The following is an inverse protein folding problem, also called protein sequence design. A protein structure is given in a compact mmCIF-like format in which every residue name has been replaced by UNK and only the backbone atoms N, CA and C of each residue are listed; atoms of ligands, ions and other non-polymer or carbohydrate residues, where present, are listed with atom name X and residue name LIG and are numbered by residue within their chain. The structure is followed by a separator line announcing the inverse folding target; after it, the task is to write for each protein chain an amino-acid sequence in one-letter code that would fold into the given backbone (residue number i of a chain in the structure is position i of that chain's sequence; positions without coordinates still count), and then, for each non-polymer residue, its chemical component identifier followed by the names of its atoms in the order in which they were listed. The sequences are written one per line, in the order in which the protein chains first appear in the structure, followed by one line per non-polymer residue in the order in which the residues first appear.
data_IF_378025549706
#
_entry.id   IF_378025549706
#
_cell.length_a   1.000
_cell.length_b   1.000
_cell.length_c   1.000
_cell.angle_alpha   90.00
_cell.angle_beta   90.00
_cell.angle_gamma   90.00
#
_symmetry.space_group_name_H-M   'P 1'
#
loop_
_entity.id
_entity.type
_entity.pdbx_description
1 polymer ?
#
# COMPACT_ATOMS: atom_id res chain seq x y z
N UNK A 1 -17.80 6.39 8.84
CA UNK A 1 -18.87 6.86 8.24
C UNK A 1 -19.71 6.18 7.38
N UNK A 2 -20.92 6.38 7.61
CA UNK A 2 -21.61 5.61 6.59
C UNK A 2 -21.59 6.44 5.55
N UNK A 3 -21.67 5.98 4.25
CA UNK A 3 -22.17 6.15 3.14
C UNK A 3 -22.44 5.42 1.64
N UNK A 4 -23.83 5.72 0.84
CA UNK A 4 -24.17 5.03 0.26
C UNK A 4 -23.16 4.59 -1.19
N UNK A 5 -23.44 3.53 -2.10
CA UNK A 5 -22.55 3.26 -2.81
C UNK A 5 -23.54 2.50 -3.98
N UNK A 6 -23.50 1.95 -4.74
CA UNK A 6 -24.40 1.15 -5.88
C UNK A 6 -23.47 -0.04 -7.09
N UNK A 7 -23.91 -0.86 -6.89
CA UNK A 7 -23.35 -2.14 -7.41
C UNK A 7 -22.62 -1.84 -8.95
N UNK A 8 -21.97 -1.88 -9.25
CA UNK A 8 -21.15 -2.33 -10.83
C UNK A 8 -21.84 -3.04 -11.38
N UNK A 9 -21.97 -2.90 -12.65
CA UNK A 9 -23.16 -4.16 -13.64
C UNK A 9 -22.36 -5.13 -14.05
N UNK A 10 -20.80 -4.64 -14.61
CA UNK A 10 -19.90 -5.27 -15.49
C UNK A 10 -18.51 -5.76 -14.62
N UNK A 11 -18.34 -5.72 -13.40
CA UNK A 11 -17.01 -5.66 -12.87
C UNK A 11 -16.39 -7.03 -12.77
N UNK A 12 -14.81 -7.11 -13.28
CA UNK A 12 -14.44 -8.57 -13.49
C UNK A 12 -13.26 -8.66 -12.65
N UNK A 13 -13.13 -9.76 -11.58
CA UNK A 13 -11.47 -9.63 -10.74
C UNK A 13 -10.35 -10.18 -11.70
N UNK A 14 -9.48 -8.98 -12.00
CA UNK A 14 -8.42 -9.25 -13.10
C UNK A 14 -7.65 -9.55 -11.82
N UNK A 15 -7.20 -10.10 -11.12
CA UNK A 15 -5.90 -10.45 -10.51
C UNK A 15 -6.75 -11.24 -8.90
N UNK A 16 -6.21 -11.86 -8.92
CA UNK A 16 -6.37 -12.83 -6.90
C UNK A 16 -4.92 -13.36 -6.67
N UNK A 17 -5.34 -12.72 -5.27
CA UNK A 17 -4.36 -13.32 -4.50
C UNK A 17 -4.58 -15.07 -4.02
N UNK A 18 -3.57 -15.48 -5.06
CA UNK A 18 -3.28 -17.61 -4.95
C UNK A 18 -2.74 -17.71 -3.56
N UNK A 19 -1.97 -17.18 -2.96
CA UNK A 19 -1.51 -18.05 -1.70
C UNK A 19 -2.64 -16.85 -0.74
N UNK A 20 -2.70 -16.01 -0.80
CA UNK A 20 -4.02 -15.53 0.33
C UNK A 20 -4.96 -16.49 0.52
N UNK A 21 -5.44 -16.73 -0.52
CA UNK A 21 -6.99 -17.59 -0.68
C UNK A 21 -6.33 -19.38 -0.17
N UNK A 22 -5.31 -19.54 -0.72
CA UNK A 22 -4.64 -21.05 -0.51
C UNK A 22 -4.32 -21.09 1.16
N UNK A 23 -4.01 -20.58 1.61
CA UNK A 23 -4.10 -20.66 3.17
C UNK A 23 -5.36 -20.42 4.25
N UNK A 24 -6.52 -19.80 3.42
CA UNK A 24 -7.54 -20.02 3.87
C UNK A 24 -8.35 -21.12 3.29
N UNK A 25 -8.09 -22.35 2.50
CA UNK A 25 -8.58 -23.28 2.12
C UNK A 25 -9.00 -23.56 0.97
N UNK A 26 -8.62 -22.34 -0.13
CA UNK A 26 -9.51 -22.29 -1.52
C UNK A 26 -8.43 -22.15 -2.42
N UNK A 27 -8.17 -23.11 -3.53
CA UNK A 27 -7.28 -22.71 -4.08
C UNK A 27 -7.70 -22.49 -5.58
N UNK A 28 -7.44 -21.15 -5.50
CA UNK A 28 -8.10 -20.45 -6.94
C UNK A 28 -7.37 -20.25 -8.09
N UNK A 29 -6.29 -21.32 -8.29
CA UNK A 29 -5.89 -22.54 -9.69
C UNK A 29 -6.68 -23.22 -9.87
N UNK A 30 -7.91 -23.76 -9.42
CA UNK A 30 -8.72 -24.58 -9.72
C UNK A 30 -9.87 -23.67 -10.21
N UNK A 31 -10.26 -23.88 -11.39
CA UNK A 31 -11.80 -23.30 -12.07
C UNK A 31 -12.70 -23.11 -10.99
N UNK A 32 -13.20 -24.16 -10.52
CA UNK A 32 -14.18 -24.13 -8.89
C UNK A 32 -13.49 -23.44 -8.70
N UNK A 33 -13.39 -23.27 -7.37
CA UNK A 33 -13.07 -22.46 -6.57
C UNK A 33 -13.05 -21.10 -6.66
N UNK A 34 -11.98 -20.95 -8.20
CA UNK A 34 -11.91 -19.51 -8.85
C UNK A 34 -13.15 -18.77 -8.66
N UNK A 35 -14.32 -19.96 -9.86
CA UNK A 35 -15.76 -18.95 -10.14
C UNK A 35 -16.34 -18.60 -8.71
N UNK A 36 -16.67 -19.53 -7.48
CA UNK A 36 -17.10 -19.19 -6.53
C UNK A 36 -16.56 -17.79 -6.02
N UNK A 37 -15.08 -17.93 -5.37
CA UNK A 37 -14.74 -16.57 -5.07
C UNK A 37 -14.70 -15.32 -6.09
N UNK A 38 -14.67 -15.72 -6.71
CA UNK A 38 -14.91 -14.02 -7.58
C UNK A 38 -16.59 -13.67 -7.51
N UNK A 39 -17.45 -15.01 -8.08
CA UNK A 39 -18.85 -14.45 -7.60
C UNK A 39 -19.09 -13.78 -6.26
N UNK A 40 -17.81 -14.43 -5.10
CA UNK A 40 -18.10 -13.72 -4.24
C UNK A 40 -17.50 -12.43 -4.04
N UNK A 41 -16.88 -12.08 -4.93
CA UNK A 41 -16.08 -10.86 -4.69
C UNK A 41 -16.62 -9.76 -4.75
N UNK A 42 -17.41 -9.81 -6.44
CA UNK A 42 -18.33 -9.25 -7.31
C UNK A 42 -19.64 -9.21 -6.42
N UNK A 43 -20.27 -10.14 -5.67
CA UNK A 43 -21.46 -9.57 -4.71
C UNK A 43 -21.22 -8.76 -3.71
N UNK A 44 -19.63 -9.12 -3.40
CA UNK A 44 -19.63 -8.21 -1.97
C UNK A 44 -19.01 -7.06 -1.55
N UNK A 45 -18.05 -6.76 -3.12
CA UNK A 45 -16.99 -5.75 -2.79
C UNK A 45 -17.54 -4.85 -3.90
N UNK A 46 -17.79 -5.59 -5.36
CA UNK A 46 -17.67 -4.57 -6.71
C UNK A 46 -19.12 -3.28 -6.64
N UNK A 47 -18.54 -2.35 -5.79
CA UNK A 47 -19.65 -1.50 -5.28
C UNK A 47 -18.66 0.20 -5.30
N UNK A 48 -19.60 0.80 -6.18
CA UNK A 48 -18.71 2.15 -6.13
C UNK A 48 -20.05 3.36 -5.79
N UNK A 49 -19.47 4.25 -5.54
CA UNK A 49 -20.07 5.73 -5.06
C UNK A 49 -20.80 6.53 -6.29
N UNK A 50 -21.48 6.59 -6.81
CA UNK A 50 -22.13 6.63 -8.01
C UNK A 50 -22.00 8.04 -7.64
N UNK A 51 -21.43 8.98 -8.91
CA UNK A 51 -21.14 10.50 -9.24
C UNK A 51 -21.55 11.19 -10.06
N UNK A 52 -22.16 12.15 -9.99
CA UNK A 52 -22.76 12.99 -11.08
C UNK A 52 -22.12 12.72 -12.90
N UNK A 53 -22.39 12.85 -13.86
CA UNK A 53 -21.45 12.66 -14.73
C UNK A 53 -21.09 11.58 -15.22
N UNK A 54 -21.20 10.29 -14.39
CA UNK A 54 -20.56 9.31 -14.41
C UNK A 54 -21.86 8.11 -15.37
N UNK A 55 -21.41 7.61 -16.15
CA UNK A 55 -22.79 6.37 -17.19
C UNK A 55 -23.44 6.27 -16.37
N UNK A 56 -24.88 5.92 -15.90
CA UNK A 56 -25.86 5.52 -15.02
C UNK A 56 -25.80 3.75 -15.26
N UNK A 57 -25.59 3.67 -16.73
CA UNK A 57 -26.01 1.71 -17.49
C UNK A 57 -24.88 1.35 -16.73
N UNK A 58 -23.26 1.73 -15.97
CA UNK A 58 -21.94 0.94 -15.34
C UNK A 58 -23.02 0.39 -14.23
N UNK A 59 -23.70 1.18 -13.70
CA UNK A 59 -24.46 0.67 -12.25
C UNK A 59 -25.80 0.04 -12.18
N UNK A 60 -25.88 -1.00 -11.62
CA UNK A 60 -27.41 -1.72 -11.15
C UNK A 60 -28.10 -0.88 -10.42
N UNK A 61 -29.49 -1.17 -10.22
CA UNK A 61 -30.09 -0.86 -8.78
C UNK A 61 -30.01 -1.29 -7.99
N UNK A 62 -29.14 -2.38 -7.44
CA UNK A 62 -28.66 -3.09 -5.83
C UNK A 62 -27.58 -1.61 -5.12
N UNK A 63 -28.21 -1.29 -4.61
CA UNK A 63 -27.28 -0.17 -3.66
C UNK A 63 -26.82 -0.71 -2.39
N UNK A 64 -25.70 -0.12 -1.56
CA UNK A 64 -25.20 -0.75 -0.19
C UNK A 64 -25.11 0.81 0.64
N UNK A 65 -24.42 -0.02 1.83
CA UNK A 65 -23.90 1.11 2.64
C UNK A 65 -22.36 0.48 3.17
N UNK A 66 -21.50 1.40 3.18
CA UNK A 66 -20.14 1.44 3.14
C UNK A 66 -19.63 2.41 4.66
N UNK A 67 -18.65 1.81 4.72
CA UNK A 67 -18.10 3.24 6.04
C UNK A 67 -17.02 3.19 5.61
N UNK A 68 -16.42 4.63 6.00
CA UNK A 68 -15.21 5.22 5.57
C UNK A 68 -14.28 5.78 6.89
N UNK A 69 -13.33 4.66 7.48
CA UNK A 69 -12.75 4.99 8.44
C UNK A 69 -11.88 6.76 8.84
N UNK A 70 -12.77 6.75 9.74
CA UNK A 70 -12.27 8.16 10.34
C UNK A 70 -10.43 8.32 11.14
N UNK A 71 -9.70 9.15 10.63
CA UNK A 71 -8.85 9.09 10.98
C UNK A 71 -7.83 10.49 10.68
N UNK A 72 -6.82 10.68 12.31
CA UNK A 72 -5.69 11.98 11.64
C UNK A 72 -4.71 11.46 10.87
N UNK A 73 -3.53 12.37 10.59
CA UNK A 73 -2.33 11.93 10.16
C UNK A 73 -1.37 12.36 10.91
N UNK A 74 0.12 12.02 10.90
CA UNK A 74 1.14 12.87 11.42
C UNK A 74 1.79 13.63 10.42
N UNK A 75 1.47 15.06 10.28
CA UNK A 75 1.73 16.08 9.72
C UNK A 75 0.43 16.63 8.99
N UNK A 76 0.17 17.88 8.02
CA UNK A 76 -0.76 18.40 7.54
C UNK A 76 -1.63 17.84 6.46
N UNK A 77 -2.37 16.47 6.93
CA UNK A 77 -3.10 16.22 5.70
C UNK A 77 -4.40 16.24 5.63
N UNK A 78 -5.51 16.91 4.40
CA UNK A 78 -6.11 17.61 4.12
C UNK A 78 -7.27 16.38 4.69
N UNK A 79 -7.19 15.75 4.75
CA UNK A 79 -8.43 14.47 4.77
C UNK A 79 -8.68 14.16 6.21
N UNK A 80 -10.00 13.57 6.42
CA UNK A 80 -10.85 13.59 7.74
C UNK A 80 -10.61 11.63 7.68
N UNK A 81 -9.83 11.07 7.02
CA UNK A 81 -9.84 9.21 7.16
C UNK A 81 -9.82 9.27 5.57
N UNK A 82 -10.25 8.16 5.37
CA UNK A 82 -10.24 7.42 4.18
C UNK A 82 -10.80 8.03 2.72
N UNK A 83 -10.04 8.66 2.16
CA UNK A 83 -10.78 9.61 1.15
C UNK A 83 -11.45 8.98 -0.05
N UNK A 84 -10.94 7.59 -0.08
CA UNK A 84 -11.30 7.21 -1.17
C UNK A 84 -11.02 5.66 -0.92
N UNK A 85 -11.82 5.27 0.06
CA UNK A 85 -11.97 3.76 1.05
C UNK A 85 -12.85 3.43 1.55
N UNK A 86 -13.67 1.97 1.50
CA UNK A 86 -14.91 2.13 1.87
C UNK A 86 -14.83 0.50 2.20
N UNK A 87 -15.50 0.47 4.06
CA UNK A 87 -15.28 -0.64 4.74
C UNK A 87 -16.20 -1.30 4.66
N UNK A 88 -16.35 -2.77 4.49
CA UNK A 88 -17.88 -3.51 4.52
C UNK A 88 -16.83 -5.43 4.51
N UNK A 89 -18.11 -5.94 5.56
CA UNK A 89 -17.92 -7.11 5.58
C UNK A 89 -16.45 -7.89 6.28
N UNK A 90 -15.57 -6.46 6.91
CA UNK A 90 -14.29 -6.72 7.51
C UNK A 90 -13.06 -6.69 6.31
N UNK A 91 -13.46 -5.84 5.48
CA UNK A 91 -13.01 -6.10 4.31
C UNK A 91 -12.77 -4.46 3.66
N UNK A 92 -11.52 -3.59 3.65
CA UNK A 92 -11.64 -2.32 3.24
C UNK A 92 -11.33 -2.13 1.39
N UNK A 93 -12.47 -1.50 0.68
CA UNK A 93 -12.10 -1.83 -0.92
C UNK A 93 -11.88 0.01 -1.49
N UNK A 94 -10.80 -0.04 -1.83
CA UNK A 94 -10.01 1.47 -2.39
C UNK A 94 -10.04 1.57 -3.68
N UNK A 95 -10.41 2.75 -4.11
CA UNK A 95 -10.81 3.52 -5.70
C UNK A 95 -12.30 3.23 -5.61
N UNK A 96 -13.24 3.45 -4.12
CA UNK A 96 -14.62 3.00 -4.61
C UNK A 96 -15.38 4.29 -4.63
N UNK A 97 -14.48 5.53 -4.93
CA UNK A 97 -14.94 6.83 -5.54
C UNK A 97 -14.77 7.75 -3.99
N UNK A 98 -15.48 8.36 -3.95
CA UNK A 98 -14.86 9.93 -3.37
C UNK A 98 -16.00 9.52 -2.14
N UNK A 99 -15.27 9.21 -0.89
CA UNK A 99 -16.16 8.89 0.38
C UNK A 99 -16.28 10.86 1.21
N UNK A 100 -17.07 10.46 2.12
CA UNK A 100 -17.25 11.88 2.94
C UNK A 100 -16.29 12.36 3.78
N UNK A 101 -14.82 11.66 3.64
CA UNK A 101 -13.71 12.01 4.06
C UNK A 101 -13.16 13.15 3.50
N UNK A 102 -12.70 12.88 2.10
CA UNK A 102 -12.09 13.71 1.35
C UNK A 102 -12.44 15.46 1.98
N UNK A 103 -11.27 15.95 2.12
CA UNK A 103 -11.10 17.30 2.74
C UNK A 103 -11.47 18.32 1.24
N UNK A 104 -11.80 19.48 1.97
CA UNK A 104 -11.90 20.67 0.95
C UNK A 104 -10.42 21.07 0.22
N UNK A 105 -9.37 20.84 0.92
CA UNK A 105 -8.11 21.20 0.49
C UNK A 105 -7.29 20.22 -0.09
N UNK A 106 -8.07 18.95 -0.46
CA UNK A 106 -7.29 17.55 -0.69
C UNK A 106 -6.58 18.13 -2.77
N UNK A 107 -5.92 17.62 -2.88
CA UNK A 107 -5.41 18.05 -4.66
C UNK A 107 -6.53 16.56 -5.38
N UNK A 108 -6.39 16.94 -6.46
CA UNK A 108 -7.80 16.79 -7.12
C UNK A 108 -6.62 15.08 -7.46
N UNK A 109 -5.94 14.68 -7.46
CA UNK A 109 -5.47 12.73 -7.85
C UNK A 109 -5.98 12.22 -6.06
N UNK A 110 -6.38 12.89 -4.76
CA UNK A 110 -6.53 12.14 -3.91
C UNK A 110 -7.98 12.71 -3.52
N UNK A 111 -8.69 13.52 -4.38
CA UNK A 111 -9.84 14.03 -3.89
C UNK A 111 -11.29 13.72 -4.91
N UNK A 112 -10.76 12.76 -6.21
CA UNK A 112 -11.11 12.17 -7.23
C UNK A 112 -12.02 11.23 -6.82
N UNK A 113 -11.41 10.11 -6.03
CA UNK A 113 -12.14 9.17 -4.88
C UNK A 113 -11.93 7.64 -5.76
N UNK A 114 -11.43 7.97 -6.98
CA UNK A 114 -10.53 7.01 -8.28
C UNK A 114 -9.43 6.20 -7.65
N UNK A 115 -9.08 4.91 -8.25
CA UNK A 115 -8.26 4.13 -7.96
C UNK A 115 -7.84 3.82 -9.47
N UNK A 116 -6.96 4.05 -10.36
CA UNK A 116 -6.42 3.19 -11.70
C UNK A 116 -5.96 1.93 -11.53
N UNK A 117 -6.61 0.97 -12.59
CA UNK A 117 -6.07 -0.45 -12.52
C UNK A 117 -4.58 -0.58 -12.25
N UNK A 118 -3.53 0.26 -12.89
CA UNK A 118 -2.34 0.33 -12.77
C UNK A 118 -1.92 0.78 -11.27
N UNK A 119 -2.39 1.53 -10.59
CA UNK A 119 -2.46 1.47 -9.22
C UNK A 119 -2.26 0.84 -7.92
N UNK A 120 -3.52 0.00 -8.43
CA UNK A 120 -4.34 -1.21 -7.68
C UNK A 120 -3.21 -2.39 -7.85
N UNK A 121 -2.73 -2.44 -9.48
CA UNK A 121 -2.06 -3.69 -9.67
C UNK A 121 -0.32 -3.48 -9.41
N UNK A 122 0.32 -1.71 -9.10
CA UNK A 122 1.03 -2.35 -8.49
C UNK A 122 1.31 -2.14 -7.04
N UNK A 123 0.21 -1.93 -6.15
CA UNK A 123 0.00 -2.02 -4.98
C UNK A 123 -0.48 -3.39 -4.63
N UNK A 124 -0.97 -4.48 -5.25
CA UNK A 124 -1.03 -5.84 -5.29
C UNK A 124 -0.02 -6.52 -5.40
N UNK A 125 1.05 -6.41 -6.29
CA UNK A 125 2.69 -6.86 -6.41
C UNK A 125 3.11 -6.51 -5.52
N UNK A 126 3.38 -5.16 -5.07
CA UNK A 126 4.29 -4.78 -3.65
C UNK A 126 4.11 -5.37 -2.74
N UNK A 127 2.37 -4.89 -2.36
CA UNK A 127 2.34 -6.10 -1.16
C UNK A 127 2.92 -7.35 -0.65
N UNK A 128 2.61 -8.04 -2.29
CA UNK A 128 2.84 -9.58 -1.77
C UNK A 128 4.10 -10.10 -1.89
N UNK A 129 5.56 -9.42 -3.14
CA UNK A 129 6.91 -9.20 -2.78
C UNK A 129 7.23 -9.04 -1.07
N UNK A 130 6.99 -7.95 -0.57
CA UNK A 130 7.58 -7.50 1.11
C UNK A 130 6.26 -8.54 1.61
N UNK A 131 6.03 -9.34 1.49
CA UNK A 131 5.14 -10.36 2.09
C UNK A 131 5.75 -11.95 1.84
N UNK A 132 5.82 -11.96 0.80
CA UNK A 132 6.80 -13.14 0.42
C UNK A 132 8.63 -13.18 1.10
N UNK A 133 8.42 -12.12 0.49
CA UNK A 133 10.77 -11.99 1.11
C UNK A 133 10.72 -11.45 2.97
N UNK A 134 9.34 -11.02 3.05
CA UNK A 134 9.28 -10.83 4.96
C UNK A 134 7.85 -10.94 5.47
N UNK A 135 7.59 -12.14 5.74
CA UNK A 135 6.06 -12.14 5.98
C UNK A 135 5.70 -11.46 7.50
N UNK A 136 4.28 -11.05 7.40
CA UNK A 136 3.97 -10.35 8.45
C UNK A 136 4.07 -8.97 7.74
N UNK A 137 4.72 -8.48 7.11
CA UNK A 137 5.35 -6.70 6.47
C UNK A 137 4.04 -6.07 5.76
N UNK A 138 3.89 -6.65 5.25
CA UNK A 138 2.40 -6.21 4.36
C UNK A 138 0.78 -6.86 4.95
N UNK A 139 0.02 -5.49 4.57
CA UNK A 139 -1.29 -5.95 4.87
C UNK A 139 -1.90 -6.69 3.28
N UNK A 140 -2.20 -7.92 2.94
CA UNK A 140 -2.01 -8.90 1.83
C UNK A 140 -3.56 -7.48 0.93
N UNK A 141 -3.22 -7.38 -0.27
CA UNK A 141 -4.14 -7.19 -1.41
C UNK A 141 -4.46 -9.04 -1.41
N UNK A 142 -6.10 -8.67 -1.76
CA UNK A 142 -6.58 -10.42 -1.66
C UNK A 142 -7.06 -10.20 -3.04
N UNK A 143 -7.72 -9.21 -4.17
CA UNK A 143 -7.97 -9.29 -5.29
C UNK A 143 -8.08 -7.33 -5.59
N UNK A 144 -8.10 -7.65 -7.11
CA UNK A 144 -8.21 -6.17 -7.85
C UNK A 144 -9.24 -6.87 -8.80
N UNK A 145 -10.26 -5.66 -8.99
CA UNK A 145 -11.29 -5.68 -9.73
C UNK A 145 -11.36 -4.41 -10.75
N UNK A 146 -11.78 -4.62 -11.67
CA UNK A 146 -12.10 -3.73 -12.46
C UNK A 146 -13.29 -3.23 -13.04
N UNK A 147 -13.90 -2.08 -12.75
CA UNK A 147 -14.82 -1.78 -12.43
C UNK A 147 -15.54 -1.65 -14.46
N UNK A 148 -14.58 -1.20 -15.00
CA UNK A 148 -15.66 -1.55 -16.69
C UNK A 148 -15.68 0.30 -16.34
N UNK A 149 -15.44 0.60 -15.57
CA UNK A 149 -15.35 2.83 -15.75
C UNK A 149 -13.90 3.04 -15.74
N UNK A 150 -13.83 4.42 -16.79
CA UNK A 150 -12.92 5.04 -17.07
C UNK A 150 -13.36 5.95 -16.12
N UNK A 151 -11.57 7.09 -15.85
CA UNK A 151 -11.40 8.37 -14.83
C UNK A 151 -11.93 9.44 -16.22
N UNK A 152 -11.36 9.16 -17.20
CA UNK A 152 -11.64 9.54 -18.66
C UNK A 152 -11.80 8.80 -19.61
N UNK A 153 -13.41 9.26 -20.25
CA UNK A 153 -14.07 8.02 -20.76
C UNK A 153 -13.29 8.16 -22.39
N UNK A 154 -11.92 8.84 -22.67
CA UNK A 154 -11.54 8.83 -23.70
C UNK A 154 -9.90 8.80 -23.71
N UNK A 155 -9.82 8.29 -22.56
CA UNK A 155 -8.26 7.56 -22.44
C UNK A 155 -8.40 6.31 -21.82
N UNK A 156 -8.38 5.17 -22.18
CA UNK A 156 -8.35 4.26 -22.04
C UNK A 156 -7.52 3.09 -20.93
N UNK A 157 -5.84 4.37 -20.47
CA UNK A 157 -5.14 4.15 -19.51
C UNK A 157 -5.91 4.62 -18.15
N UNK A 158 -6.89 5.07 -18.00
CA UNK A 158 -7.44 5.62 -16.94
C UNK A 158 -8.86 4.88 -16.50
N UNK A 159 -8.66 3.66 -17.26
CA UNK A 159 -9.05 2.21 -16.14
C UNK A 159 -9.34 2.48 -14.60
N UNK A 160 -10.57 2.28 -14.21
CA UNK A 160 -10.66 2.35 -13.10
C UNK A 160 -10.96 1.05 -12.06
N UNK A 161 -10.01 0.86 -11.24
CA UNK A 161 -10.48 -0.71 -10.75
C UNK A 161 -10.62 -0.24 -9.19
N UNK A 162 -11.53 -1.11 -8.10
CA UNK A 162 -11.60 -1.60 -7.09
C UNK A 162 -10.23 -2.27 -6.40
N UNK A 163 -9.61 -2.20 -5.25
CA UNK A 163 -8.68 -2.77 -4.41
C UNK A 163 -9.38 -3.61 -3.33
N UNK A 164 -9.11 -5.00 -3.09
CA UNK A 164 -9.75 -5.27 -1.95
C UNK A 164 -9.16 -5.91 -1.21
N UNK A 165 -8.90 -5.40 0.41
CA UNK A 165 -7.44 -6.06 1.12
C UNK A 165 -8.54 -6.42 2.35
N UNK A 166 -7.78 -7.23 3.59
CA UNK A 166 -8.36 -6.82 4.95
C UNK A 166 -8.97 -5.84 5.48
N UNK A 167 -9.75 -5.08 6.60
CA UNK A 167 -9.47 -3.90 7.20
C UNK A 167 -8.60 -4.19 8.44
N UNK A 168 -7.46 -3.28 8.67
CA UNK A 168 -6.68 -3.16 9.57
C UNK A 168 -6.29 -1.67 10.39
N UNK A 169 -6.21 -1.70 11.71
CA UNK A 169 -6.90 -0.61 12.03
C UNK A 169 -4.99 -0.33 11.89
N UNK A 170 -5.40 1.28 11.32
CA UNK A 170 -3.64 1.98 11.29
C UNK A 170 -3.37 2.86 12.59
N UNK A 171 -2.08 3.38 12.41
CA UNK A 171 -1.65 3.95 13.86
C UNK A 171 -2.27 5.62 13.65
N UNK A 172 -2.45 5.86 12.45
CA UNK A 172 -3.37 7.28 12.48
C UNK A 172 -4.58 7.52 13.22
N UNK A 173 -5.75 6.24 13.46
CA UNK A 173 -6.54 6.23 14.23
C UNK A 173 -6.35 6.76 15.05
N UNK A 174 -4.96 7.11 16.32
CA UNK A 174 -4.92 7.34 17.29
C UNK A 174 -4.52 8.91 17.71
N UNK A 175 -4.45 9.58 15.74
CA UNK A 175 -4.60 10.91 15.58
C UNK A 175 -5.28 11.72 15.16
N UNK A 176 -5.45 13.10 15.39
CA UNK A 176 -6.48 13.89 14.96
C UNK A 176 -6.36 14.36 13.94
N UNK A 177 -7.61 14.68 13.28
CA UNK A 177 -7.57 15.32 11.69
C UNK A 177 -7.76 16.60 12.15
N UNK A 178 -6.90 17.45 12.49
CA UNK A 178 -6.54 18.50 12.57
C UNK A 178 -7.17 19.57 11.58
N UNK A 179 -6.32 19.43 10.13
CA UNK A 179 -6.44 19.99 8.75
C UNK A 179 -7.90 19.96 8.23
N UNK A 180 -8.32 18.73 8.97
CA UNK A 180 -9.55 18.25 7.93
C UNK A 180 -10.58 19.44 7.85
N UNK A 181 -11.00 19.67 6.53
CA UNK A 181 -12.15 20.31 6.56
C UNK A 181 -13.32 19.71 5.46
N UNK A 182 -14.25 19.51 5.84
CA UNK A 182 -15.45 18.93 5.18
C UNK A 182 -16.13 19.50 4.01
N UNK A 183 -16.30 18.74 3.41
CA UNK A 183 -17.36 19.62 1.79
C UNK A 183 -18.26 20.28 2.44
N UNK A 184 -18.89 21.24 1.75
CA UNK A 184 -19.87 21.95 1.99
C UNK A 184 -20.99 20.86 1.92
N UNK A 185 -20.72 20.29 1.15
CA UNK A 185 -21.99 18.93 0.59
C UNK A 185 -22.45 18.02 1.90
N UNK A 186 -20.96 18.18 3.01
CA UNK A 186 -21.04 16.66 4.10
C UNK A 186 -20.49 17.69 5.06
N UNK A 187 -21.32 18.51 5.43
CA UNK A 187 -20.85 19.63 7.01
C UNK A 187 -20.53 18.68 8.04
N UNK A 188 -21.27 17.44 8.10
CA UNK A 188 -20.97 16.11 9.53
C UNK A 188 -20.16 15.35 9.24
N UNK A 189 -19.62 15.33 8.25
CA UNK A 189 -18.20 14.68 8.21
C UNK A 189 -17.02 14.46 9.21
N UNK A 190 -17.13 15.62 9.85
CA UNK A 190 -16.12 15.64 11.23
C UNK A 190 -16.96 15.51 12.71
N UNK A 191 -17.66 15.11 13.20
CA UNK A 191 -18.28 14.86 14.45
C UNK A 191 -17.05 14.73 15.32
N UNK A 192 -16.89 15.64 16.32
CA UNK A 192 -16.33 15.44 17.90
C UNK A 192 -15.02 14.73 17.54
N UNK A 193 -13.70 15.14 16.45
CA UNK A 193 -12.56 14.14 16.73
C UNK A 193 -11.77 14.07 17.62
N UNK A 194 -12.06 14.68 18.65
CA UNK A 194 -11.35 15.06 19.63
C UNK A 194 -12.10 13.29 20.49
N UNK A 195 -13.27 13.27 20.87
CA UNK A 195 -14.01 11.98 21.41
C UNK A 195 -13.95 10.49 20.87
N UNK A 196 -13.80 10.77 19.22
CA UNK A 196 -13.13 9.60 18.55
C UNK A 196 -11.72 9.76 18.67
N UNK A 197 -10.81 10.15 18.94
CA UNK A 197 -9.71 10.15 19.17
C UNK A 197 -9.31 9.54 20.44
N UNK A 198 -10.21 9.82 21.36
CA UNK A 198 -9.78 9.30 22.94
C UNK A 198 -10.57 7.96 22.93
N UNK A 199 -11.55 7.19 22.11
CA UNK A 199 -12.57 5.79 22.10
C UNK A 199 -11.36 5.27 21.48
N UNK A 200 -10.46 5.77 20.23
CA UNK A 200 -9.64 4.96 19.59
C UNK A 200 -8.74 4.25 20.81
N UNK A 201 -7.91 5.65 21.20
CA UNK A 201 -7.02 5.42 22.52
C UNK A 201 -7.01 4.42 23.30
N UNK A 202 -8.67 4.60 24.24
CA UNK A 202 -8.79 4.39 25.36
C UNK A 202 -9.19 2.58 24.59
N UNK A 203 -9.82 2.17 23.34
CA UNK A 203 -9.86 0.31 23.10
C UNK A 203 -8.43 -0.08 22.72
N UNK A 204 -7.58 0.71 22.29
CA UNK A 204 -6.25 0.07 21.89
C UNK A 204 -5.06 -0.20 23.06
N UNK A 205 -5.61 1.01 23.99
CA UNK A 205 -4.53 0.86 25.39
C UNK A 205 -5.47 0.26 26.93
N UNK A 206 -6.30 -0.50 26.43
CA UNK A 206 -6.83 -1.34 27.44
C UNK A 206 -6.53 -1.36 28.78
N UNK A 207 -4.62 -0.92 29.15
CA UNK A 207 -4.22 -0.89 29.78
C UNK A 207 -2.97 -0.02 29.57
N UNK A 208 -2.31 0.39 30.15
CA UNK A 208 -0.99 1.00 29.93
C UNK A 208 0.27 0.10 29.39
N UNK A 209 0.30 -0.98 29.95
CA UNK A 209 0.61 -1.92 29.86
C UNK A 209 1.09 -2.84 28.01
N UNK A 210 -0.84 -3.01 27.93
CA UNK A 210 -0.88 -3.50 26.47
C UNK A 210 -0.88 -2.04 25.30
N UNK A 211 -0.88 -0.94 26.06
CA UNK A 211 -0.20 0.35 24.81
C UNK A 211 1.12 0.40 24.50
N UNK A 212 1.86 0.29 25.54
CA UNK A 212 3.58 -0.05 25.74
C UNK A 212 3.88 -1.18 24.75
N UNK A 213 3.31 -1.98 25.33
CA UNK A 213 3.39 -3.59 24.24
C UNK A 213 2.99 -3.72 22.43
N UNK A 214 1.94 -2.76 22.82
CA UNK A 214 1.57 -2.80 21.23
C UNK A 214 1.97 -1.84 20.46
N UNK A 215 2.37 -0.68 20.77
CA UNK A 215 3.40 0.07 20.04
C UNK A 215 4.85 -0.03 20.30
N UNK A 216 5.27 -0.44 21.08
CA UNK A 216 6.58 -1.51 20.84
C UNK A 216 6.50 -2.24 19.90
N UNK A 217 5.93 -3.23 19.99
CA UNK A 217 5.94 -4.27 18.57
C UNK A 217 5.27 -3.77 17.17
N UNK A 218 5.19 -2.79 17.45
CA UNK A 218 4.28 -2.16 15.94
C UNK A 218 6.20 -1.41 15.67
N UNK A 219 6.26 -0.50 16.05
CA UNK A 219 7.51 0.10 15.80
C UNK A 219 9.04 -0.49 15.41
N UNK A 220 9.15 -1.73 16.47
CA UNK A 220 10.13 -2.52 16.04
C UNK A 220 9.85 -3.16 14.58
N UNK A 221 8.42 -3.64 14.49
CA UNK A 221 8.69 -4.61 13.03
C UNK A 221 8.66 -3.39 12.26
N UNK A 222 7.93 -2.09 11.73
CA UNK A 222 8.16 -0.91 11.00
C UNK A 222 9.30 -0.75 10.56
N UNK A 223 10.14 -0.72 11.80
CA UNK A 223 11.45 -0.40 11.80
C UNK A 223 12.21 -1.49 11.17
N UNK A 224 11.86 -2.73 11.02
CA UNK A 224 12.59 -3.61 10.45
C UNK A 224 11.74 -3.72 9.34
N UNK A 225 11.35 -3.51 9.00
CA UNK A 225 10.67 -3.35 7.17
C UNK A 225 11.52 -1.90 6.07
N UNK A 226 11.65 -1.03 7.33
CA UNK A 226 12.48 0.44 6.86
C UNK A 226 14.53 -0.10 6.41
N UNK A 227 14.47 -0.60 7.57
CA UNK A 227 15.82 -1.84 7.59
C UNK A 227 16.02 -2.45 6.46
N UNK A 228 14.99 -3.38 6.16
CA UNK A 228 15.16 -4.16 4.29
C UNK A 228 15.03 -3.48 3.63
N UNK A 229 14.14 -2.76 3.81
CA UNK A 229 13.99 -1.36 2.13
C UNK A 229 15.59 -0.95 2.14
N UNK A 230 16.06 -0.32 2.95
CA UNK A 230 17.37 0.49 2.69
C UNK A 230 18.24 -0.97 2.81
N UNK A 231 18.43 -2.05 2.71
CA UNK A 231 19.30 -2.92 2.48
C UNK A 231 19.28 -3.29 1.00
N UNK A 232 17.71 -3.27 0.29
CA UNK A 232 17.65 -3.87 -0.61
C UNK A 232 16.97 -2.68 -1.84
N UNK A 233 16.89 -1.55 -1.57
CA UNK A 233 17.18 0.02 -2.02
C UNK A 233 15.62 -0.64 -2.56
N UNK A 234 14.99 -1.30 -1.28
CA UNK A 234 12.93 -0.61 -1.43
C UNK A 234 12.86 0.61 -0.83
N UNK A 235 12.04 1.27 -1.62
CA UNK A 235 11.57 2.40 -1.10
C UNK A 235 10.05 2.66 -1.33
N UNK A 236 9.14 2.48 0.16
CA UNK A 236 7.91 2.18 -0.15
C UNK A 236 7.10 3.90 -0.80
N UNK A 237 7.46 4.78 -0.60
CA UNK A 237 7.31 6.11 -1.07
C UNK A 237 6.80 6.97 0.23
N UNK A 238 7.64 6.65 1.13
CA UNK A 238 7.27 7.26 2.41
C UNK A 238 6.34 6.33 3.49
N UNK A 239 6.68 6.79 4.77
CA UNK A 239 5.93 6.01 5.97
C UNK A 239 5.19 7.24 6.64
N UNK A 240 3.76 7.08 6.66
CA UNK A 240 2.96 7.69 6.71
C UNK A 240 2.44 6.74 8.63
N UNK A 241 1.75 7.69 9.27
CA UNK A 241 1.27 7.22 10.09
C UNK A 241 -0.25 6.66 9.86
N UNK A 242 -0.98 6.90 8.41
CA UNK A 242 -2.37 6.75 8.06
C UNK A 242 -1.64 4.98 7.10
N UNK A 243 0.21 4.86 6.43
CA UNK A 243 0.04 3.66 5.78
C UNK A 243 0.82 2.41 6.37
N UNK A 244 0.54 2.90 8.10
CA UNK A 244 1.40 1.75 8.74
C UNK A 244 0.20 1.48 9.66
N UNK A 245 -0.12 0.07 10.11
CA UNK A 245 -1.06 -0.71 11.18
C UNK A 245 -0.32 -0.76 12.32
N UNK A 246 -1.52 -0.53 13.27
CA UNK A 246 -1.33 -0.98 14.88
C UNK A 246 -0.57 -2.28 15.28
N UNK A 247 -0.55 -3.16 14.25
CA UNK A 247 0.53 -4.20 14.35
C UNK A 247 2.04 -4.19 13.40
N UNK A 248 2.08 -2.91 12.90
CA UNK A 248 3.33 -2.69 12.46
C UNK A 248 3.48 -3.47 11.16
N UNK A 249 2.18 -3.42 9.98
CA UNK A 249 2.73 -4.27 8.65
C UNK A 249 2.11 -2.74 7.69
N UNK A 250 2.67 -2.57 6.88
CA UNK A 250 2.86 -1.65 5.77
C UNK A 250 1.69 -1.57 4.87
N UNK A 251 0.97 -0.61 4.34
CA UNK A 251 -0.38 -0.98 3.17
C UNK A 251 -0.14 0.19 1.76
N UNK A 252 -0.96 0.48 1.44
CA UNK A 252 -0.66 1.42 0.12
C UNK A 252 0.52 2.13 -0.40
N UNK A 253 1.14 1.03 -1.11
CA UNK A 253 1.90 0.50 -2.22
C UNK A 253 1.93 1.13 -3.08
N UNK A 254 1.47 1.92 -3.89
CA UNK A 254 0.97 2.61 -4.99
C UNK A 254 2.67 3.65 -5.26
N UNK A 255 3.10 4.43 -4.47
CA UNK A 255 4.14 5.07 -4.93
C UNK A 255 5.69 4.23 -4.71
N UNK A 256 6.06 2.01 -4.13
CA UNK A 256 6.39 1.87 -3.71
C UNK A 256 7.15 1.11 -5.20
N UNK A 257 8.85 1.47 -4.86
CA UNK A 257 9.84 1.17 -6.18
C UNK A 257 11.03 0.58 -5.62
N UNK A 258 11.85 0.18 -6.27
CA UNK A 258 13.25 0.08 -5.87
C UNK A 258 13.72 0.99 -6.71
N UNK A 259 15.39 1.35 -6.15
CA UNK A 259 16.08 2.66 -6.34
C UNK A 259 17.27 1.50 -7.07
N UNK A 260 18.00 2.55 -7.54
CA UNK A 260 19.14 1.47 -8.50
C UNK A 260 20.36 2.62 -7.35
N UNK A 261 20.64 2.79 -6.51
CA UNK A 261 21.46 2.88 -5.46
C UNK A 261 21.10 3.73 -4.14
N UNK A 262 22.01 4.16 -3.65
CA UNK A 262 21.13 4.37 -1.63
C UNK A 262 20.86 5.58 -1.87
N UNK A 263 21.09 6.99 -2.69
CA UNK A 263 21.27 8.24 -2.77
C UNK A 263 19.54 8.38 -2.48
N UNK A 264 19.69 9.70 -2.05
CA UNK A 264 18.22 10.00 -1.11
C UNK A 264 17.22 10.22 -2.16
N UNK A 265 16.27 10.05 -2.39
CA UNK A 265 15.22 10.85 -3.58
C UNK A 265 13.77 10.90 -3.15
N UNK A 266 13.17 11.68 -3.62
CA UNK A 266 11.60 11.79 -3.49
C UNK A 266 10.85 12.02 -4.53
N UNK A 267 10.03 10.92 -4.79
CA UNK A 267 9.13 10.98 -5.55
C UNK A 267 7.56 11.73 -5.53
N UNK A 268 7.48 12.74 -4.56
CA UNK A 268 6.49 13.75 -4.34
C UNK A 268 6.93 14.90 -4.13
N UNK A 269 6.15 16.31 -4.46
CA UNK A 269 6.87 17.55 -4.29
C UNK A 269 6.69 17.68 -2.27
N UNK A 270 7.72 17.74 -2.13
CA UNK A 270 8.20 17.84 -0.74
C UNK A 270 7.85 16.42 0.45
N UNK A 271 7.87 15.50 -0.61
CA UNK A 271 7.93 13.79 0.50
C UNK A 271 8.95 13.78 0.84
N UNK A 272 8.40 12.52 1.65
CA UNK A 272 10.14 12.00 2.70
C UNK A 272 11.02 11.81 1.36
N UNK A 273 11.96 11.81 1.80
CA UNK A 273 13.37 11.19 1.17
C UNK A 273 13.67 9.67 1.45
N UNK A 274 14.11 8.50 0.56
CA UNK A 274 15.22 7.17 0.81
C UNK A 274 15.76 7.92 2.11
N UNK A 275 16.12 6.92 2.82
CA UNK A 275 16.89 7.42 4.24
C UNK A 275 16.46 8.18 5.26
N UNK A 276 15.67 8.77 4.52
CA UNK A 276 14.97 9.29 6.01
C UNK A 276 13.28 9.01 6.74
N UNK A 277 13.19 7.45 6.70
CA UNK A 277 11.94 6.92 6.96
C UNK A 277 12.17 6.67 8.59
N UNK A 278 13.30 6.37 8.99
CA UNK A 278 13.42 6.20 10.70
C UNK A 278 13.24 7.58 11.54
N UNK A 279 13.43 8.70 10.50
CA UNK A 279 13.44 10.17 11.31
C UNK A 279 11.88 10.27 11.39
N UNK A 280 10.79 9.80 10.27
CA UNK A 280 9.26 10.23 10.01
C UNK A 280 8.71 9.09 10.73
N UNK A 281 9.41 7.82 10.98
CA UNK A 281 9.13 7.03 12.09
C UNK A 281 9.17 7.56 13.44
N UNK A 282 10.33 8.24 13.76
CA UNK A 282 10.15 8.79 15.05
C UNK A 282 9.32 10.09 15.09
N UNK A 283 8.82 11.03 14.56
CA UNK A 283 7.73 12.32 14.26
C UNK A 283 6.44 11.23 14.42
N UNK A 284 6.85 9.94 13.99
CA UNK A 284 5.32 9.20 14.39
C UNK A 284 5.15 9.30 15.64
N UNK A 285 5.92 8.43 16.50
CA UNK A 285 5.89 8.02 17.86
C UNK A 285 5.77 9.42 18.37
N UNK A 286 6.12 9.94 18.29
CA UNK A 286 6.55 11.65 19.23
C UNK A 286 4.94 12.12 18.84
N UNK A 287 4.07 12.09 17.53
CA UNK A 287 2.42 12.16 17.60
C UNK A 287 1.78 11.41 18.64
N UNK A 288 2.04 9.72 18.60
CA UNK A 288 1.32 9.28 18.93
C UNK A 288 1.42 9.20 20.67
N UNK A 289 2.94 9.28 21.22
CA UNK A 289 2.61 9.88 22.26
C UNK A 289 2.38 10.92 23.27
N UNK A 290 2.11 12.04 22.33
CA UNK A 290 1.11 12.98 22.75
C UNK A 290 0.05 12.78 22.67
N UNK A 291 -1.20 11.81 21.84
CA UNK A 291 -2.26 11.39 22.01
C UNK A 291 -2.42 10.41 22.95
N UNK A 292 -1.56 9.91 23.00
CA UNK A 292 -1.94 8.50 24.34
C UNK A 292 -1.56 9.40 25.63
N UNK A 293 -1.31 10.31 25.50
CA UNK A 293 -0.73 10.69 27.18
C UNK A 293 -1.86 11.86 27.39
N UNK A 294 -2.33 12.70 25.92
CA UNK A 294 -3.92 13.33 26.10
C UNK A 294 -4.58 12.28 26.97
N UNK A 295 -4.88 11.50 26.08
CA UNK A 295 -6.31 10.85 26.54
C UNK A 295 -6.53 9.72 27.93
N UNK A 296 -4.98 9.98 28.45
CA UNK A 296 -5.20 9.69 29.63
C UNK A 296 -4.75 7.80 29.37
N UNK A 297 -4.36 7.24 28.43
CA UNK A 297 -3.73 6.22 28.58
C UNK A 297 -2.87 5.63 29.19
N UNK A 298 -1.49 6.98 28.84
CA UNK A 298 -0.10 6.44 29.55
C UNK A 298 0.26 7.74 29.84
N UNK A 299 0.81 7.44 31.07
CA UNK A 299 1.05 9.10 32.47
C UNK A 299 2.88 9.31 31.80
N UNK A 300 3.58 8.77 31.78
CA UNK A 300 4.88 9.04 31.41
C UNK A 300 4.95 8.66 29.24
N UNK A 301 4.38 9.56 28.91
CA UNK A 301 4.21 9.13 27.37
C UNK A 301 6.04 9.94 26.86
N UNK A 302 6.99 10.29 27.56
CA UNK A 302 8.70 10.32 27.36
C UNK A 302 9.29 9.22 27.77
N UNK A 303 8.94 8.24 28.55
CA UNK A 303 9.40 7.41 28.85
C UNK A 303 8.84 5.99 27.86
N UNK A 304 7.67 6.31 27.35
CA UNK A 304 6.69 5.83 26.52
C UNK A 304 8.46 5.79 25.24
N UNK A 305 8.27 6.90 24.80
CA UNK A 305 8.96 7.57 23.48
C UNK A 305 10.55 6.76 23.77
N UNK A 306 11.06 6.60 24.68
CA UNK A 306 12.50 6.17 24.74
C UNK A 306 12.41 4.53 24.49
N UNK A 307 11.04 3.73 25.01
CA UNK A 307 11.27 2.59 25.02
C UNK A 307 11.10 1.85 24.05
N UNK A 308 10.07 2.56 23.25
CA UNK A 308 9.58 1.95 21.95
C UNK A 308 10.60 2.72 20.99
N UNK A 309 11.36 3.26 20.62
CA UNK A 309 13.15 4.09 20.13
C UNK A 309 13.25 2.49 20.31
N UNK A 310 13.85 2.87 21.35
CA UNK A 310 15.02 2.03 21.59
C UNK A 310 14.52 0.47 21.34
N UNK A 311 13.25 -0.49 21.23
CA UNK A 311 12.93 -1.23 20.52
C UNK A 311 13.14 -1.17 18.67
N UNK A 312 12.80 0.03 18.40
CA UNK A 312 12.48 0.47 16.90
C UNK A 312 14.45 0.32 16.30
N UNK A 313 15.21 0.96 17.56
CA UNK A 313 16.71 1.04 16.81
C UNK A 313 17.38 -0.04 17.05
N UNK A 314 16.57 -1.08 17.77
CA UNK A 314 17.36 -2.85 17.91
C UNK A 314 16.96 -3.40 17.03
N UNK A 315 15.75 -3.25 16.62
CA UNK A 315 15.27 -4.16 15.46
C UNK A 315 15.82 -3.64 13.85
N UNK A 316 15.62 -2.53 13.99
CA UNK A 316 16.22 -1.79 12.71
C UNK A 316 17.86 -2.50 12.72
N UNK A 317 18.42 -2.84 13.57
CA UNK A 317 19.80 -2.60 13.34
C UNK A 317 20.11 -4.52 13.29
N UNK A 318 19.62 -5.13 14.34
CA UNK A 318 19.53 -6.18 13.85
C UNK A 318 19.05 -6.79 12.21
N UNK A 319 17.78 -6.20 12.00
CA UNK A 319 17.21 -6.49 10.58
C UNK A 319 18.67 -6.01 9.77
N UNK A 320 18.75 -5.00 9.58
CA UNK A 320 20.72 -4.75 8.77
C UNK A 320 21.80 -4.64 8.67
N UNK A 321 21.89 -5.65 9.95
CA UNK A 321 23.06 -6.95 10.08
C UNK A 321 22.25 -8.11 9.08
N UNK A 322 21.39 -8.88 9.39
CA UNK A 322 20.77 -10.61 8.63
C UNK A 322 20.84 -10.21 7.35
N UNK A 323 20.51 -8.61 6.97
CA UNK A 323 20.01 -8.98 5.21
C UNK A 323 21.57 -8.30 4.93
N UNK A 324 22.01 -7.47 5.12
CA UNK A 324 23.27 -7.30 4.53
C UNK A 324 24.43 -8.51 4.24
N UNK A 325 24.17 -9.68 5.58
CA UNK A 325 25.27 -10.16 5.51
C UNK A 325 24.66 -11.68 4.42
N UNK A 326 23.31 -11.65 4.51
CA UNK A 326 22.70 -12.48 3.57
C UNK A 326 23.25 -11.79 1.78
N UNK A 327 22.87 -10.76 1.68
CA UNK A 327 23.15 -10.05 0.41
C UNK A 327 24.85 -10.50 0.30
N UNK A 328 25.63 -10.27 1.14
CA UNK A 328 26.95 -10.51 0.93
C UNK A 328 27.08 -12.14 0.65
N UNK A 329 25.98 -12.87 0.91
CA UNK A 329 26.44 -14.51 0.95
C UNK A 329 27.09 -15.53 2.37
N UNK A 330 27.20 -14.33 3.14
CA UNK A 330 27.57 -14.72 4.52
C UNK A 330 26.64 -15.39 5.39
N UNK A 331 26.77 -16.43 5.97
CA UNK A 331 26.24 -17.06 7.06
C UNK A 331 26.57 -16.89 8.24
N UNK A 332 25.96 -16.87 9.62
CA UNK A 332 26.44 -16.92 10.70
C UNK A 332 27.41 -17.40 11.45
N UNK A 333 28.63 -18.42 10.81
CA UNK A 333 29.31 -19.42 10.58
C UNK A 333 30.50 -18.55 9.97
N UNK A 334 30.21 -17.67 9.13
CA UNK A 334 31.28 -16.97 8.73
C UNK A 334 32.08 -16.36 9.67
N UNK A 335 33.73 -15.96 9.39
CA UNK A 335 34.59 -15.47 10.19
C UNK A 335 34.13 -14.16 10.73
N UNK A 336 34.17 -14.07 11.55
CA UNK A 336 33.39 -12.51 12.71
C UNK A 336 34.63 -11.34 12.08
N UNK A 337 35.43 -11.57 11.56
CA UNK A 337 36.02 -10.51 10.29
C UNK A 337 35.69 -9.90 9.57
N UNK A 338 35.43 -10.96 8.89
CA UNK A 338 34.64 -10.73 7.24
C UNK A 338 33.08 -10.45 7.41
N UNK A 339 32.47 -10.58 8.70
CA UNK A 339 31.10 -10.15 8.83
C UNK A 339 31.09 -8.52 9.59
N UNK A 340 32.05 -8.43 10.11
CA UNK A 340 32.42 -7.08 10.29
C UNK A 340 32.60 -6.16 9.14
N UNK A 341 33.58 -6.46 8.38
CA UNK A 341 34.56 -6.10 7.41
C UNK A 341 33.07 -5.63 6.18
N UNK A 342 32.26 -6.40 5.74
CA UNK A 342 30.78 -6.70 5.10
C UNK A 342 30.30 -5.31 5.95
N UNK A 343 29.30 -5.72 6.97
CA UNK A 343 29.16 -4.53 7.75
C UNK A 343 29.64 -2.88 7.45
N UNK A 344 30.62 -2.74 8.06
CA UNK A 344 31.16 -1.53 7.48
C UNK A 344 31.30 -1.17 6.10
N UNK A 345 31.22 -1.82 5.33
CA UNK A 345 31.86 -1.54 3.64
C UNK A 345 29.74 -1.02 3.36
N UNK A 346 28.77 -1.98 4.05
CA UNK A 346 27.38 -1.82 3.41
C UNK A 346 26.85 -0.27 4.01
N UNK A 347 27.24 0.13 5.30
CA UNK A 347 27.46 0.94 6.40
C UNK A 347 28.04 2.55 5.18
N UNK A 348 29.56 2.14 5.21
CA UNK A 348 29.75 3.20 4.42
C UNK A 348 29.27 3.93 2.98
N UNK A 349 28.89 2.50 2.60
CA UNK A 349 28.25 3.20 1.37
C UNK A 349 27.16 3.83 0.92
N UNK A 350 26.49 3.38 1.74
CA UNK A 350 25.33 3.97 2.40
C UNK A 350 25.02 5.14 3.15
N UNK A 351 26.20 5.34 3.74
CA UNK A 351 26.54 7.08 4.48
C UNK A 351 27.20 7.66 3.37
N UNK A 352 28.14 7.26 2.03
CA UNK A 352 28.65 8.27 1.24
C UNK A 352 27.66 8.63 0.22
N UNK A 353 26.68 7.63 0.21
CA UNK A 353 25.30 7.94 -0.88
C UNK A 353 24.39 8.96 -0.25
N UNK A 354 24.09 8.96 0.32
CA UNK A 354 22.97 9.42 1.74
C UNK A 354 23.69 11.30 1.33
N UNK A 355 25.05 10.93 1.68
CA UNK A 355 25.92 12.73 1.65
C UNK A 355 25.95 13.05 0.28
N UNK A 356 25.55 12.42 -1.42
CA UNK A 356 25.78 12.70 -2.41
C UNK A 356 24.55 13.74 -2.64
N UNK A 357 24.77 14.73 -3.31
CA UNK A 357 23.71 16.32 -3.10
C UNK A 357 22.27 16.23 -2.84
N UNK A 358 21.71 16.66 -1.64
CA UNK A 358 20.34 16.75 -1.34
C UNK A 358 19.90 17.73 -2.24
N UNK A 359 20.18 17.89 -3.49
CA UNK A 359 19.55 19.21 -4.60
C UNK A 359 19.32 18.64 -6.03
N UNK A 360 19.88 17.01 -6.50
CA UNK A 360 19.31 16.27 -7.42
C UNK A 360 18.33 15.78 -7.35
N UNK A 361 17.09 16.08 -7.67
CA UNK A 361 15.86 15.01 -7.97
C UNK A 361 16.52 14.15 -8.77
N UNK A 362 16.87 12.84 -9.10
CA UNK A 362 17.38 12.18 -10.65
C UNK A 362 16.28 12.68 -11.78
N UNK A 363 16.71 12.98 -12.66
CA UNK A 363 15.94 13.04 -13.95
C UNK A 363 15.12 12.05 -14.01
N UNK A 364 13.68 12.27 -14.14
CA UNK A 364 12.78 11.16 -14.35
C UNK A 364 13.02 9.97 -14.68
N UNK A 365 14.15 10.08 -16.01
CA UNK A 365 14.35 9.12 -17.02
C UNK A 365 15.90 8.07 -16.72
N UNK A 366 16.79 8.52 -15.52
CA UNK A 366 18.00 7.24 -15.23
C UNK A 366 17.59 6.27 -14.43
N UNK A 367 16.26 5.65 -14.06
CA UNK A 367 15.58 4.72 -13.58
C UNK A 367 14.70 4.07 -14.82
N UNK A 368 14.58 4.59 -16.06
CA UNK A 368 13.54 4.79 -17.19
C UNK A 368 14.63 3.69 -18.60
N UNK A 369 16.17 3.98 -18.96
CA UNK A 369 16.21 3.46 -20.57
C UNK A 369 16.04 1.98 -20.94
N UNK A 370 16.44 1.22 -19.60
CA UNK A 370 16.20 0.04 -19.62
C UNK A 370 14.95 -0.64 -19.42
N UNK A 371 13.95 0.50 -18.56
CA UNK A 371 12.88 -0.30 -18.28
C UNK A 371 11.98 0.36 -19.54
N UNK A 372 12.47 1.61 -20.39
CA UNK A 372 11.60 1.35 -21.64
C UNK A 372 11.67 0.85 -22.44
N UNK A 373 13.23 0.10 -22.88
CA UNK A 373 13.66 -0.92 -23.96
C UNK A 373 12.85 -2.17 -23.76
N UNK A 374 12.52 -2.36 -22.12
CA UNK A 374 12.12 -3.77 -21.65
C UNK A 374 10.56 -3.33 -21.54
N UNK A 375 9.91 -2.67 -21.58
CA UNK A 375 8.55 -2.03 -21.91
C UNK A 375 8.16 -2.19 -23.43
N UNK A 376 9.58 -1.82 -24.36
CA UNK A 376 9.51 -1.34 -25.04
C UNK A 376 9.50 -3.49 -26.26
N UNK A 377 9.90 -3.89 -25.42
CA UNK A 377 10.06 -5.30 -26.03
C UNK A 377 9.07 -5.87 -25.49
N UNK A 378 8.27 -5.82 -23.95
CA UNK A 378 7.06 -6.40 -24.31
C UNK A 378 5.96 -6.15 -24.72
N UNK A 379 5.85 -4.84 -24.97
CA UNK A 379 5.18 -4.42 -26.05
C UNK A 379 5.13 -4.89 -27.10
N UNK A 380 6.13 -5.60 -27.51
CA UNK A 380 6.35 -5.94 -29.07
C UNK A 380 6.07 -7.17 -29.10
N UNK A 381 6.61 -8.18 -27.60
CA UNK A 381 5.53 -9.34 -27.61
C UNK A 381 4.52 -9.13 -27.38
N UNK A 382 4.13 -8.40 -26.69
CA UNK A 382 2.37 -8.38 -26.58
C UNK A 382 1.46 -8.13 -27.69
N UNK A 383 1.90 -7.04 -28.56
CA UNK A 383 0.97 -6.25 -29.33
C UNK A 383 1.08 -7.58 -30.38
N UNK A 384 1.39 -8.85 -30.75
CA UNK A 384 1.27 -9.49 -31.55
C UNK A 384 0.17 -11.55 -31.11
N UNK A 385 -0.36 -10.93 -29.69
CA UNK A 385 -0.82 -11.78 -29.15
C UNK A 385 -2.20 -11.44 -28.13
N UNK A 386 -3.57 -12.09 -28.25
CA UNK A 386 -4.73 -11.49 -27.04
C UNK A 386 -3.93 -11.75 -26.02
N UNK A 387 -4.18 -10.67 -25.36
CA UNK A 387 -3.69 -10.84 -23.54
C UNK A 387 -5.36 -11.24 -22.99
N UNK A 388 -5.03 -12.26 -22.59
CA UNK A 388 -6.69 -13.09 -21.76
C UNK A 388 -5.97 -12.58 -20.27
N UNK A 389 -7.24 -12.52 -19.96
CA UNK A 389 -7.21 -12.61 -18.41
C UNK A 389 -6.79 -13.46 -17.64
N UNK A 390 -6.59 -14.84 -17.60
CA UNK A 390 -5.74 -16.09 -17.15
C UNK A 390 -4.21 -15.86 -17.27
N UNK A 391 -4.42 -15.48 -18.78
CA UNK A 391 -2.51 -14.84 -19.37
C UNK A 391 -2.01 -14.00 -18.51
N UNK A 392 -2.75 -12.82 -17.89
CA UNK A 392 -2.15 -11.44 -17.21
C UNK A 392 -1.88 -12.15 -15.89
N UNK A 393 -3.12 -12.81 -15.26
CA UNK A 393 -2.40 -13.72 -13.75
C UNK A 393 -2.04 -14.56 -14.22
N UNK A 394 -1.68 -15.90 -14.95
CA UNK A 394 -0.65 -16.40 -14.73
C UNK A 394 0.51 -15.92 -14.88
N UNK A 395 1.29 -15.00 -15.44
CA UNK A 395 2.74 -14.83 -15.58
C UNK A 395 2.87 -13.43 -14.32
N UNK A 396 1.78 -12.89 -13.92
CA UNK A 396 2.23 -12.40 -12.34
C UNK A 396 2.20 -13.37 -11.72
N UNK A 397 1.69 -14.52 -11.64
CA UNK A 397 2.08 -15.58 -10.29
C UNK A 397 3.20 -16.20 -10.72
N UNK A 398 3.61 -16.47 -12.62
CA UNK A 398 5.16 -16.57 -12.52
C UNK A 398 6.51 -15.55 -11.90
N UNK A 399 5.90 -14.33 -11.96
CA UNK A 399 7.01 -13.14 -12.02
C UNK A 399 7.17 -13.29 -10.23
N UNK A 400 5.69 -13.18 -9.82
CA UNK A 400 5.64 -13.44 -8.37
C UNK A 400 6.39 -14.63 -8.01
N UNK A 401 6.41 -15.84 -8.17
CA UNK A 401 6.94 -16.79 -7.71
C UNK A 401 8.23 -17.00 -8.31
N UNK A 402 9.11 -16.52 -9.13
CA UNK A 402 10.05 -16.08 -9.54
C UNK A 402 11.25 -14.90 -8.47
N UNK A 403 10.23 -14.36 -8.19
CA UNK A 403 10.50 -12.73 -7.36
C UNK A 403 10.67 -13.82 -5.78
N UNK A 404 9.59 -14.61 -5.66
CA UNK A 404 9.61 -15.00 -4.05
C UNK A 404 10.80 -16.27 -3.99
N UNK A 405 11.02 -17.11 -4.70
CA UNK A 405 12.18 -17.91 -4.87
C UNK A 405 13.90 -17.79 -4.61
N UNK A 406 14.05 -16.29 -4.49
CA UNK A 406 15.03 -15.89 -4.03
C UNK A 406 16.26 -15.96 -5.05
N UNK A 407 16.31 -16.16 -6.25
CA UNK A 407 16.74 -16.93 -7.28
C UNK A 407 17.99 -15.75 -8.32
N UNK A 408 16.60 -14.52 -8.30
CA UNK A 408 17.09 -13.83 -9.27
C UNK A 408 16.89 -11.96 -8.30
N UNK A 409 17.92 -11.89 -8.38
CA UNK A 409 17.63 -9.71 -7.96
C UNK A 409 17.61 -9.01 -8.37
N UNK A 410 16.87 -9.34 -9.66
CA UNK A 410 16.36 -8.19 -11.00
C UNK A 410 14.43 -8.81 -11.07
N UNK A 411 14.42 -9.94 -9.97
CA UNK A 411 13.06 -10.26 -10.50
C UNK A 411 12.29 -9.02 -9.71
N UNK A 412 12.02 -7.99 -8.61
CA UNK A 412 11.44 -7.05 -8.69
C UNK A 412 11.27 -6.40 -9.91
N UNK A 413 12.61 -5.80 -10.66
CA UNK A 413 12.69 -5.05 -12.07
C UNK A 413 11.48 -5.78 -12.78
N UNK A 414 11.54 -6.59 -13.14
CA UNK A 414 11.04 -7.73 -13.75
C UNK A 414 9.20 -7.50 -13.86
N UNK A 415 9.04 -7.76 -12.22
CA UNK A 415 7.54 -7.07 -11.76
C UNK A 415 6.88 -5.81 -12.34
N UNK A 416 7.78 -4.84 -12.09
CA UNK A 416 7.46 -3.53 -12.19
C UNK A 416 7.68 -3.06 -13.98
N UNK A 417 8.42 -4.12 -14.57
CA UNK A 417 8.16 -4.19 -16.42
C UNK A 417 7.17 -4.97 -16.83
N UNK A 418 7.03 -5.87 -15.99
CA UNK A 418 5.27 -6.56 -16.12
C UNK A 418 4.43 -5.69 -16.11
N UNK A 419 4.01 -5.16 -14.70
CA UNK A 419 3.07 -4.44 -14.59
C UNK A 419 3.07 -2.91 -15.47
N UNK A 420 4.20 -2.52 -15.35
CA UNK A 420 3.95 -1.87 -16.75
C UNK A 420 3.59 -1.75 -18.14
N UNK A 421 4.25 -3.07 -18.53
CA UNK A 421 3.86 -4.11 -19.91
C UNK A 421 2.24 -4.11 -19.57
N UNK A 422 1.63 -4.37 -19.17
CA UNK A 422 0.12 -5.06 -18.63
C UNK A 422 -0.93 -3.82 -18.13
N UNK A 423 -0.13 -2.64 -18.25
CA UNK A 423 -0.75 -0.83 -18.12
C UNK A 423 -0.96 -0.67 -19.94
N UNK A 424 0.16 -0.75 -20.13
CA UNK A 424 0.34 -0.30 -21.98
C UNK A 424 -0.45 -0.97 -22.88
N UNK A 425 -0.56 -2.37 -22.54
CA UNK A 425 -0.93 -3.20 -23.81
C UNK A 425 -2.73 -3.14 -23.49
N UNK A 426 -3.08 -2.52 -22.75
CA UNK A 426 -5.24 -2.68 -22.35
C UNK A 426 -4.79 -4.15 -22.24
N UNK A 427 -5.63 -4.09 -21.03
CA UNK A 427 -6.32 -5.21 -20.31
C UNK A 427 -7.46 -5.75 -21.20
N UNK A 428 -7.52 -6.92 -21.97
CA UNK A 428 -8.86 -7.23 -22.50
C UNK A 428 -10.00 -6.77 -22.19
N UNK A 429 -11.24 -6.09 -22.92
CA UNK A 429 -12.13 -6.28 -22.88
C UNK A 429 -13.13 -7.37 -22.54
N UNK A 430 -13.46 -7.88 -21.57
CA UNK A 430 -14.57 -9.52 -21.65
C UNK A 430 -15.49 -9.08 -23.40
N UNK A 431 -15.21 -10.09 -23.79
CA UNK A 431 -15.75 -10.58 -25.10
C UNK A 431 -17.57 -9.71 -24.94
N UNK A 432 -18.12 -8.71 -25.88
CA UNK A 432 -19.68 -8.97 -25.63
C UNK A 432 -20.20 -10.08 -25.66
N UNK A 433 -20.91 -10.55 -25.02
CA UNK A 433 -22.01 -11.13 -24.96
C UNK A 433 -22.95 -10.83 -26.34
N UNK A 434 -22.87 -11.94 -27.12
CA UNK A 434 -24.26 -11.87 -28.29
C UNK A 434 -25.57 -10.85 -27.63
N UNK A 435 -25.54 -9.91 -28.12
CA UNK A 435 -26.85 -9.64 -28.17
C UNK A 435 -27.77 -10.66 -28.50
N UNK A 436 -28.86 -10.98 -27.40
CA UNK A 436 -29.85 -11.72 -27.90
C UNK A 436 -30.64 -11.03 -28.33
N UNK A 437 -30.89 -10.98 -29.70
CA UNK A 437 -32.00 -10.57 -30.50
C UNK A 437 -33.58 -10.56 -30.10
#
# INVERSE_FOLDING_TARGET
MAFPVRQLRSPIAVWLNSRWFLSHGFDVRESGARQQVEAWLIRRFAFAVFEEGVDARAFSSEASVFHAERYGATGLSPNGGGGRAGIAHGFCVKGIGRTPLVGKRADWQHANGHLLIEEALREAIWSEIMERRRPGSAVPTIAVLDTGIFADPVDPRTRRALLVRPFEARLAHFERATFFEPLASMPRAQVIDAERTALAVNKFASTENAARKGLRSAFAALAGHIAYGHVHRLFHGGLYSANATTRGLLLDFGSTRQLADWSPASFTDNGVRFGEEMKQLRDILRSLAYYFRKYGAIEDGDALQRNVWQAALRAYATTVASETLDVFGLKSESEASLRRSALHFARSQFRVQQGRNRHAMPPDGACSTRLQEHVALARQALANRPLTRERVQGRLHEALDHAGSGGDPRAPEMLDELAESLISAGLPMPAEEPRVA
#
